data_IF_696984231008
#
_entry.id   IF_696984231008
#
_cell.length_a   1.000
_cell.length_b   1.000
_cell.length_c   1.000
_cell.angle_alpha   90.00
_cell.angle_beta   90.00
_cell.angle_gamma   90.00
#
_symmetry.space_group_name_H-M   'P 1'
#
loop_
_entity.id
_entity.type
_entity.pdbx_description
1 polymer ?
#
# COMPACT_ATOMS: atom_id res chain seq x y z
N UNK A 1 11.09 -19.55 13.95
CA UNK A 1 9.86 -20.26 14.33
C UNK A 1 9.88 -21.20 15.68
N UNK A 2 9.89 -20.18 16.46
CA UNK A 2 9.78 -21.32 17.93
C UNK A 2 9.13 -22.26 18.16
N UNK A 3 9.81 -23.39 17.66
CA UNK A 3 8.45 -24.43 17.97
C UNK A 3 9.11 -25.10 19.66
N UNK A 4 8.20 -25.12 20.01
CA UNK A 4 8.75 -25.72 21.37
C UNK A 4 8.49 -27.42 21.42
N UNK A 5 9.21 -28.23 22.10
CA UNK A 5 9.00 -29.33 22.16
C UNK A 5 8.62 -30.07 22.86
N UNK A 6 7.04 -29.63 22.86
CA UNK A 6 5.81 -29.95 24.16
C UNK A 6 4.80 -30.74 23.15
N UNK A 7 4.75 -32.05 23.37
CA UNK A 7 3.72 -32.76 22.79
C UNK A 7 2.34 -32.25 23.25
N UNK A 8 1.62 -32.01 21.94
CA UNK A 8 0.25 -31.62 21.81
C UNK A 8 -0.93 -32.61 22.04
N UNK A 9 -1.03 -33.00 23.39
CA UNK A 9 -1.99 -33.90 23.83
C UNK A 9 -2.96 -33.12 23.44
N UNK A 10 -3.31 -34.51 22.27
CA UNK A 10 -5.03 -34.52 21.40
C UNK A 10 -6.23 -34.70 22.17
N UNK A 11 -5.97 -34.94 23.74
CA UNK A 11 -6.83 -35.53 24.84
C UNK A 11 -6.67 -34.59 25.69
N UNK A 12 -6.34 -33.30 26.00
CA UNK A 12 -6.28 -32.56 26.82
C UNK A 12 -7.38 -31.41 26.66
N UNK A 13 -8.05 -31.08 25.52
CA UNK A 13 -9.16 -30.64 25.14
C UNK A 13 -10.22 -31.70 25.69
N UNK A 14 -11.07 -31.55 27.10
CA UNK A 14 -12.27 -31.90 27.15
C UNK A 14 -13.81 -31.21 27.08
N UNK A 15 -13.53 -30.76 26.25
CA UNK A 15 -14.75 -30.04 25.52
C UNK A 15 -15.41 -30.35 24.37
N UNK A 16 -16.84 -31.50 24.74
CA UNK A 16 -17.03 -31.96 23.06
C UNK A 16 -17.06 -31.26 21.96
N UNK A 17 -16.85 -29.96 22.34
CA UNK A 17 -16.97 -29.09 20.77
C UNK A 17 -15.52 -28.89 19.87
N UNK A 18 -15.89 -29.86 18.93
CA UNK A 18 -14.26 -29.54 17.94
C UNK A 18 -14.34 -28.12 17.44
N UNK A 19 -13.20 -27.33 17.19
CA UNK A 19 -12.87 -26.69 15.79
C UNK A 19 -13.83 -26.77 14.94
N UNK A 20 -13.71 -27.57 14.23
CA UNK A 20 -14.98 -28.18 13.08
C UNK A 20 -16.05 -27.38 13.41
N UNK A 21 -16.93 -27.80 14.85
CA UNK A 21 -18.12 -27.98 14.94
C UNK A 21 -18.01 -26.07 14.93
N UNK A 22 -17.38 -25.64 15.75
CA UNK A 22 -16.78 -24.11 16.06
C UNK A 22 -17.18 -23.26 14.36
N UNK A 23 -16.09 -23.62 13.64
CA UNK A 23 -16.09 -23.04 12.33
C UNK A 23 -16.95 -23.00 11.47
N UNK A 24 -18.23 -24.76 11.83
CA UNK A 24 -19.02 -24.82 10.95
C UNK A 24 -20.19 -23.99 11.24
N UNK A 25 -20.62 -24.09 12.95
CA UNK A 25 -21.46 -22.98 13.28
C UNK A 25 -21.08 -21.37 12.48
N UNK A 26 -20.21 -20.73 13.08
CA UNK A 26 -19.61 -19.69 12.46
C UNK A 26 -19.85 -19.55 11.06
N UNK A 27 -19.87 -20.04 10.33
CA UNK A 27 -20.07 -21.01 8.81
C UNK A 27 -22.04 -20.23 8.43
N UNK A 28 -22.58 -20.89 9.03
CA UNK A 28 -24.13 -21.01 9.24
C UNK A 28 -24.59 -19.54 9.82
N UNK A 29 -23.77 -18.98 10.58
CA UNK A 29 -24.45 -17.56 11.28
C UNK A 29 -23.97 -16.67 9.82
N UNK A 30 -22.91 -16.73 9.08
CA UNK A 30 -22.49 -16.18 7.96
C UNK A 30 -23.34 -16.22 6.87
N UNK A 31 -23.82 -16.97 6.33
CA UNK A 31 -24.55 -17.96 5.88
C UNK A 31 -26.29 -16.88 5.69
N UNK A 32 -26.37 -17.44 7.06
CA UNK A 32 -27.67 -16.38 7.69
C UNK A 32 -28.02 -15.38 6.91
N UNK A 33 -26.68 -14.27 7.65
CA UNK A 33 -26.91 -12.68 7.37
C UNK A 33 -26.88 -12.98 5.51
N UNK A 34 -25.94 -13.48 4.95
CA UNK A 34 -25.82 -13.19 3.15
C UNK A 34 -27.10 -14.00 2.57
N UNK A 35 -28.34 -14.33 3.35
CA UNK A 35 -29.61 -14.49 2.92
C UNK A 35 -30.18 -13.44 3.00
N UNK A 36 -30.06 -12.93 4.40
CA UNK A 36 -30.98 -11.85 5.12
C UNK A 36 -30.85 -10.41 3.89
N UNK A 37 -29.38 -10.69 3.48
CA UNK A 37 -28.83 -9.49 2.50
C UNK A 37 -29.42 -9.81 1.04
N UNK A 38 -29.75 -10.99 0.90
CA UNK A 38 -29.90 -10.69 -0.79
C UNK A 38 -30.94 -11.20 -1.01
N UNK A 39 -32.18 -11.52 0.14
CA UNK A 39 -33.39 -11.24 -0.18
C UNK A 39 -33.96 -9.53 0.24
N UNK A 40 -32.90 -8.41 0.19
CA UNK A 40 -33.58 -7.54 0.40
C UNK A 40 -33.96 -7.18 -1.06
N UNK A 41 -35.10 -6.29 -1.06
CA UNK A 41 -36.31 -5.66 -2.55
C UNK A 41 -35.06 -4.79 -2.74
N UNK A 42 -34.06 -4.03 -2.75
CA UNK A 42 -33.34 -3.19 -3.21
C UNK A 42 -31.85 -3.50 -2.95
N UNK A 43 -30.95 -2.87 -3.61
CA UNK A 43 -29.48 -2.96 -2.86
C UNK A 43 -28.64 -1.85 -2.27
N UNK A 44 -28.06 -2.86 -1.48
CA UNK A 44 -27.61 -1.70 -0.13
C UNK A 44 -26.60 -0.87 -0.54
N UNK A 45 -26.27 0.20 -0.76
CA UNK A 45 -25.01 1.20 -0.96
C UNK A 45 -24.44 1.29 0.02
N UNK A 46 -23.05 1.06 0.09
CA UNK A 46 -22.28 1.41 1.47
C UNK A 46 -21.85 3.20 0.96
N UNK A 47 -21.30 3.50 1.77
CA UNK A 47 -20.97 4.92 1.87
C UNK A 47 -19.64 5.24 2.97
N UNK A 48 -18.58 6.12 2.64
CA UNK A 48 -17.78 6.44 3.66
C UNK A 48 -18.05 7.78 3.86
N UNK A 49 -17.85 8.53 5.14
CA UNK A 49 -18.28 9.64 5.43
C UNK A 49 -17.51 10.31 4.75
N UNK A 50 -17.68 12.19 4.70
CA UNK A 50 -16.40 12.82 4.16
C UNK A 50 -14.95 13.21 4.34
N UNK A 51 -15.22 13.09 6.05
CA UNK A 51 -13.95 12.72 6.56
C UNK A 51 -13.29 11.69 6.29
N UNK A 52 -14.05 10.60 6.46
CA UNK A 52 -13.20 9.07 6.26
C UNK A 52 -12.75 9.37 4.38
N UNK A 53 -13.45 9.52 3.84
CA UNK A 53 -12.74 9.80 2.27
C UNK A 53 -11.23 10.94 2.04
N UNK A 54 -11.54 11.81 2.46
CA UNK A 54 -10.66 12.72 2.83
C UNK A 54 -9.41 12.30 3.46
N UNK A 55 -9.62 11.30 4.85
CA UNK A 55 -8.74 10.54 5.37
C UNK A 55 -8.16 9.46 4.23
N UNK A 56 -8.88 8.54 3.85
CA UNK A 56 -8.52 7.72 3.04
C UNK A 56 -7.68 8.42 1.50
N UNK A 57 -8.10 9.28 1.09
CA UNK A 57 -7.47 10.03 -0.35
C UNK A 57 -6.37 10.93 0.34
N UNK A 58 -6.15 10.98 1.41
CA UNK A 58 -4.51 11.56 1.91
C UNK A 58 -3.66 11.06 2.27
N UNK A 59 -4.38 9.40 3.19
CA UNK A 59 -3.31 8.40 2.91
C UNK A 59 -2.89 7.65 1.93
N UNK A 60 -3.85 7.84 0.58
CA UNK A 60 -3.38 6.78 -0.67
C UNK A 60 -2.58 7.60 -1.18
N UNK A 61 -2.41 8.99 -1.30
CA UNK A 61 -2.15 10.19 -2.26
C UNK A 61 -0.64 10.16 -1.70
N UNK A 62 -0.42 10.04 -0.53
CA UNK A 62 0.78 10.11 0.07
C UNK A 62 1.73 8.95 0.29
N UNK A 63 1.00 7.65 0.26
CA UNK A 63 1.64 6.44 -0.46
C UNK A 63 1.75 6.42 -1.68
N UNK A 64 1.22 6.60 -2.39
CA UNK A 64 1.03 6.35 -4.23
C UNK A 64 2.30 7.46 -4.39
N UNK A 65 2.66 8.69 -3.82
CA UNK A 65 4.34 9.61 -4.49
C UNK A 65 4.90 8.85 -3.44
N UNK A 66 5.30 8.49 -2.07
CA UNK A 66 6.02 7.92 -1.56
C UNK A 66 7.35 6.57 -2.35
N UNK A 67 6.10 6.01 -2.67
CA UNK A 67 6.34 4.78 -3.49
C UNK A 67 6.68 4.73 -5.23
N UNK A 68 5.97 5.63 -5.61
CA UNK A 68 6.49 6.38 -6.78
C UNK A 68 7.53 6.84 -7.04
N UNK A 69 8.25 7.55 -5.80
CA UNK A 69 9.60 7.90 -5.62
C UNK A 69 10.32 6.61 -6.04
N UNK A 70 10.11 5.69 -4.75
CA UNK A 70 11.12 4.59 -4.20
C UNK A 70 11.29 4.03 -5.13
N UNK A 71 9.83 3.34 -5.69
CA UNK A 71 9.98 2.18 -7.15
C UNK A 71 9.72 2.20 -8.14
N UNK A 72 9.42 3.48 -8.62
CA UNK A 72 9.07 3.97 -9.94
C UNK A 72 7.37 3.92 -10.64
N UNK A 73 6.92 4.00 -11.48
CA UNK A 73 5.47 3.51 -11.94
C UNK A 73 4.95 2.47 -11.74
N UNK A 74 5.90 1.10 -11.67
CA UNK A 74 5.94 0.03 -11.88
C UNK A 74 4.93 -0.73 -10.62
N UNK A 75 5.10 0.01 -9.40
CA UNK A 75 4.66 -0.15 -8.08
C UNK A 75 3.29 0.81 -7.99
N UNK A 76 2.70 1.80 -8.88
CA UNK A 76 2.07 2.08 -8.81
C UNK A 76 0.71 1.69 -9.04
N UNK A 77 0.45 0.38 -9.48
CA UNK A 77 -0.80 -1.05 -9.52
C UNK A 77 -1.16 -1.03 -8.09
N UNK A 78 -0.07 -1.73 -7.44
CA UNK A 78 -0.26 -2.03 -5.85
C UNK A 78 -0.48 -1.09 -5.42
N UNK A 79 -0.11 0.21 -5.31
CA UNK A 79 -0.73 1.25 -3.86
C UNK A 79 -2.28 1.16 -5.01
N UNK A 80 -2.36 1.64 -5.84
CA UNK A 80 -4.46 1.62 -6.32
C UNK A 80 -5.48 -0.03 -5.70
N UNK A 81 -4.77 -0.91 -5.63
CA UNK A 81 -5.09 -2.34 -5.77
C UNK A 81 -5.58 -2.22 -4.17
N UNK A 82 -4.06 -1.75 -3.32
CA UNK A 82 -4.49 -1.66 -1.74
C UNK A 82 -5.74 -0.78 -1.27
N UNK A 83 -5.67 0.18 -2.45
CA UNK A 83 -6.83 1.72 -2.34
C UNK A 83 -8.03 0.54 -2.20
N UNK A 84 -8.60 -0.13 -3.33
CA UNK A 84 -9.35 -0.87 -3.15
C UNK A 84 -9.71 -1.62 -2.56
N UNK A 85 -9.17 -2.44 -2.10
CA UNK A 85 -9.14 -3.36 -0.87
C UNK A 85 -9.51 -2.97 0.27
N UNK A 86 -8.74 -1.49 0.70
CA UNK A 86 -8.85 -1.12 2.04
C UNK A 86 -11.00 -0.70 2.02
N UNK A 87 -11.15 -0.18 0.69
CA UNK A 87 -12.83 0.11 0.84
C UNK A 87 -13.57 -0.85 0.88
N UNK A 88 -13.30 -2.21 0.28
CA UNK A 88 -13.58 -3.25 0.17
C UNK A 88 -13.81 -3.89 1.46
N UNK A 89 -12.69 -3.84 2.50
CA UNK A 89 -12.15 -4.64 4.13
C UNK A 89 -13.46 -3.03 4.69
N UNK A 90 -13.53 -2.11 4.39
CA UNK A 90 -14.31 -0.86 5.57
C UNK A 90 -15.81 -1.81 4.97
N UNK A 91 -16.10 -2.02 4.07
CA UNK A 91 -17.25 -2.27 3.51
C UNK A 91 -17.83 -3.38 4.40
N UNK A 92 -16.52 -4.73 4.21
CA UNK A 92 -17.18 -5.74 4.81
C UNK A 92 -17.56 -5.84 6.02
N UNK A 93 -16.48 -5.07 7.34
CA UNK A 93 -16.11 -4.61 8.56
C UNK A 93 -17.43 -4.31 8.82
N UNK A 94 -18.21 -3.06 7.98
CA UNK A 94 -19.32 -2.24 8.50
C UNK A 94 -20.21 -3.28 8.09
N UNK A 95 -20.73 -4.36 7.35
CA UNK A 95 -21.52 -4.99 6.84
C UNK A 95 -21.67 -6.62 7.86
N UNK A 96 -20.48 -6.89 8.71
CA UNK A 96 -20.63 -8.25 9.80
C UNK A 96 -21.08 -7.47 10.96
N UNK A 97 -20.65 -5.85 11.19
CA UNK A 97 -21.80 -5.38 12.03
C UNK A 97 -23.25 -5.11 12.20
N UNK A 98 -23.71 -5.54 11.14
CA UNK A 98 -25.47 -5.96 11.17
C UNK A 98 -25.32 -6.92 11.66
N UNK A 99 -24.80 -7.77 12.32
CA UNK A 99 -25.23 -9.31 13.20
C UNK A 99 -24.75 -8.82 14.27
N UNK A 100 -24.36 -7.34 15.05
CA UNK A 100 -24.19 -6.80 16.20
C UNK A 100 -25.69 -6.00 16.31
N UNK A 101 -25.87 -4.96 15.50
CA UNK A 101 -27.04 -4.65 15.72
C UNK A 101 -28.49 -4.29 14.77
N UNK A 102 -27.90 -5.07 14.34
CA UNK A 102 -29.51 -5.95 13.26
C UNK A 102 -29.83 -4.51 12.23
N UNK A 103 -29.24 -3.58 12.06
CA UNK A 103 -29.44 -2.58 10.98
C UNK A 103 -28.59 -1.99 9.86
N UNK A 104 -29.71 -2.55 9.19
CA UNK A 104 -30.06 -2.73 7.45
C UNK A 104 -30.32 -0.89 7.22
N UNK A 105 -29.60 -0.42 6.50
CA UNK A 105 -30.32 0.97 6.23
C UNK A 105 -29.21 0.96 4.57
N UNK A 106 -29.65 1.78 3.95
CA UNK A 106 -29.42 1.84 2.89
C UNK A 106 -29.44 3.50 2.63
N UNK A 107 -28.15 4.33 2.77
CA UNK A 107 -27.13 3.90 2.49
C UNK A 107 -26.54 3.30 4.03
N UNK A 108 -25.73 2.17 3.77
CA UNK A 108 -25.01 1.89 4.97
C UNK A 108 -24.06 3.16 5.18
N UNK A 109 -23.92 3.21 6.08
CA UNK A 109 -22.57 4.14 6.32
C UNK A 109 -21.49 3.70 7.19
N UNK A 110 -20.28 4.10 6.81
CA UNK A 110 -19.16 3.05 7.35
C UNK A 110 -18.71 3.94 8.63
N UNK A 111 -18.66 3.30 10.32
CA UNK A 111 -18.56 3.64 11.22
C UNK A 111 -16.86 4.05 11.07
N UNK A 112 -16.60 4.85 11.82
CA UNK A 112 -14.58 5.60 12.41
C UNK A 112 -14.03 4.08 12.37
N UNK A 113 -14.86 3.28 13.70
CA UNK A 113 -13.89 1.82 13.96
C UNK A 113 -14.02 1.06 12.72
N UNK A 114 -14.91 0.63 11.93
CA UNK A 114 -14.62 0.06 10.80
C UNK A 114 -13.54 0.41 9.36
N UNK A 115 -13.57 2.05 9.29
CA UNK A 115 -12.53 2.74 8.55
C UNK A 115 -11.06 2.84 9.13
N UNK A 116 -11.10 2.64 10.25
CA UNK A 116 -9.71 3.03 11.38
C UNK A 116 -9.08 1.37 11.20
N UNK A 117 -9.64 0.14 11.79
CA UNK A 117 -9.36 -0.64 11.82
C UNK A 117 -9.05 -1.34 9.95
N UNK A 118 -9.49 -1.46 8.96
CA UNK A 118 -9.28 -1.38 7.98
C UNK A 118 -7.95 -1.13 6.76
N UNK A 119 -7.71 0.84 7.53
CA UNK A 119 -6.47 1.69 7.41
C UNK A 119 -5.97 1.04 7.80
N UNK A 120 -5.85 0.39 9.17
CA UNK A 120 -4.48 0.15 10.15
C UNK A 120 -4.17 -1.52 9.39
N UNK A 121 -4.66 -1.98 8.96
CA UNK A 121 -4.46 -3.32 8.34
C UNK A 121 -3.87 -3.21 6.76
N UNK A 122 -4.06 -2.44 6.29
CA UNK A 122 -3.62 -1.82 4.94
C UNK A 122 -2.51 -1.10 4.93
N UNK A 123 -1.75 -0.67 6.14
CA UNK A 123 -0.87 0.16 6.79
C UNK A 123 0.45 -0.57 6.50
N UNK A 124 0.17 -2.23 7.18
CA UNK A 124 0.82 -3.05 7.31
C UNK A 124 0.99 -3.86 5.89
N UNK A 125 -0.18 -3.95 5.62
CA UNK A 125 -0.10 -4.38 4.01
C UNK A 125 0.93 -4.22 2.63
N UNK A 126 0.76 -2.76 3.03
CA UNK A 126 1.40 -1.73 2.31
C UNK A 126 3.22 -2.43 2.29
N UNK A 127 3.70 -2.02 3.34
CA UNK A 127 4.79 -2.16 4.00
C UNK A 127 5.20 -3.34 3.86
N UNK A 128 4.61 -4.73 3.66
CA UNK A 128 4.65 -5.93 3.36
C UNK A 128 4.79 -6.29 1.50
N UNK A 129 3.73 -5.59 1.19
CA UNK A 129 4.08 -5.67 -0.42
C UNK A 129 4.98 -5.10 -1.04
N UNK A 130 5.87 -3.98 -0.22
CA UNK A 130 6.92 -3.17 -0.59
C UNK A 130 8.03 -4.12 -0.45
N UNK A 131 8.41 -4.63 0.65
CA UNK A 131 8.91 -5.54 0.95
C UNK A 131 9.15 -6.65 -0.15
N UNK A 132 8.33 -7.34 -0.27
CA UNK A 132 8.14 -8.65 -1.36
C UNK A 132 8.54 -7.96 -2.79
N UNK A 133 7.83 -6.91 -3.37
CA UNK A 133 8.61 -6.17 -4.20
C UNK A 133 10.21 -5.70 -4.46
N UNK A 134 10.85 -5.49 -3.56
CA UNK A 134 12.19 -5.38 -3.39
C UNK A 134 13.17 -6.50 -3.50
N UNK A 135 11.91 -7.86 -3.29
CA UNK A 135 12.70 -9.41 -3.42
C UNK A 135 12.61 -9.71 -4.55
N UNK A 136 12.14 -9.41 -5.68
CA UNK A 136 11.50 -9.99 -6.47
C UNK A 136 12.73 -9.80 -7.72
N UNK A 137 13.11 -10.58 -8.51
CA UNK A 137 14.39 -10.63 -8.78
C UNK A 137 13.98 -9.04 -9.89
N UNK A 138 14.53 -8.38 -10.04
CA UNK A 138 14.73 -7.38 -11.25
C UNK A 138 13.97 -8.23 -12.76
N UNK A 139 13.47 -7.54 -13.10
CA UNK A 139 13.59 -8.26 -14.61
C UNK A 139 14.51 -8.27 -14.92
N UNK A 140 15.06 -9.00 -15.81
CA UNK A 140 16.65 -8.95 -16.86
C UNK A 140 16.19 -7.25 -17.50
N UNK A 141 16.97 -6.33 -17.12
CA UNK A 141 15.99 -5.30 -17.61
C UNK A 141 16.13 -5.51 -19.21
N UNK A 142 14.77 -5.55 -19.70
CA UNK A 142 14.79 -5.24 -20.93
C UNK A 142 15.31 -4.15 -21.70
N UNK A 143 16.50 -4.13 -21.94
CA UNK A 143 17.26 -3.31 -22.56
C UNK A 143 17.04 -2.07 -23.55
N UNK A 144 15.59 -1.68 -23.25
CA UNK A 144 15.38 -0.26 -23.99
C UNK A 144 16.13 0.44 -23.37
N UNK A 145 16.66 1.37 -24.74
CA UNK A 145 17.77 2.22 -24.71
C UNK A 145 17.42 3.51 -23.24
N UNK A 146 18.14 3.39 -22.47
CA UNK A 146 18.64 4.16 -21.03
C UNK A 146 18.00 5.97 -21.76
N UNK A 147 17.10 6.20 -21.56
CA UNK A 147 16.95 7.44 -21.49
C UNK A 147 17.70 8.48 -21.07
N UNK A 148 18.38 9.80 -21.65
CA UNK A 148 19.68 10.30 -21.67
C UNK A 148 19.48 10.93 -19.84
N UNK A 149 18.26 10.93 -19.79
CA UNK A 149 18.24 11.31 -18.17
C UNK A 149 18.01 10.93 -16.91
N UNK A 150 18.20 9.15 -17.37
CA UNK A 150 18.02 7.95 -16.37
C UNK A 150 19.62 7.94 -16.26
N UNK A 151 20.38 7.72 -17.54
CA UNK A 151 21.91 7.77 -17.34
C UNK A 151 22.01 8.77 -16.94
N UNK A 152 21.63 9.73 -16.97
CA UNK A 152 21.79 10.99 -15.82
C UNK A 152 22.19 10.74 -14.44
N UNK A 153 20.98 10.24 -14.49
CA UNK A 153 20.64 10.31 -12.98
C UNK A 153 21.86 8.77 -12.05
N UNK A 154 22.24 7.85 -12.76
CA UNK A 154 22.61 6.74 -12.82
C UNK A 154 24.14 6.98 -12.61
N UNK A 155 24.86 8.02 -13.81
CA UNK A 155 26.29 8.22 -13.12
C UNK A 155 26.64 9.35 -12.05
N UNK A 156 25.57 9.45 -11.44
CA UNK A 156 25.96 10.66 -10.35
C UNK A 156 26.67 9.50 -9.30
N UNK A 157 27.69 10.38 -8.58
CA UNK A 157 27.99 9.97 -7.60
C UNK A 157 27.31 9.65 -6.16
N UNK A 158 27.26 9.00 -5.31
CA UNK A 158 26.73 9.26 -4.07
C UNK A 158 26.40 10.36 -3.23
N UNK A 159 27.75 11.08 -2.89
CA UNK A 159 27.99 12.31 -3.01
C UNK A 159 28.12 13.37 -3.55
N UNK A 160 27.67 14.21 -4.22
CA UNK A 160 28.63 15.42 -5.38
C UNK A 160 27.98 16.54 -4.94
N UNK A 161 29.18 17.25 -5.88
CA UNK A 161 28.92 18.84 -6.16
C UNK A 161 28.22 19.40 -7.56
N UNK A 162 28.34 20.56 -7.69
CA UNK A 162 27.98 21.00 -8.85
C UNK A 162 28.89 20.56 -10.01
N UNK A 163 30.30 20.61 -9.51
CA UNK A 163 30.95 20.30 -10.60
C UNK A 163 31.10 19.09 -10.98
N UNK A 164 30.98 17.92 -10.40
CA UNK A 164 30.43 16.59 -10.46
C UNK A 164 29.13 16.39 -11.49
N UNK A 165 28.06 16.79 -11.17
CA UNK A 165 27.17 16.75 -12.16
C UNK A 165 27.12 17.27 -13.20
N UNK A 166 28.14 18.58 -13.38
CA UNK A 166 28.17 19.14 -14.86
C UNK A 166 29.18 18.25 -15.49
N UNK A 167 30.43 18.26 -14.82
CA UNK A 167 31.02 16.82 -15.58
C UNK A 167 30.27 16.00 -16.30
N UNK A 168 29.53 15.19 -15.67
CA UNK A 168 28.41 13.82 -15.82
C UNK A 168 27.83 13.94 -17.15
N UNK A 169 27.14 15.87 -16.60
CA UNK A 169 26.34 16.49 -17.71
C UNK A 169 26.51 16.13 -19.05
N UNK A 170 28.17 16.89 -19.26
CA UNK A 170 29.22 17.35 -20.51
C UNK A 170 29.18 16.18 -21.19
N UNK A 171 29.57 14.87 -20.39
CA UNK A 171 30.07 13.38 -21.00
C UNK A 171 28.91 13.16 -21.87
N UNK A 172 27.13 13.78 -21.42
CA UNK A 172 26.21 13.10 -21.62
C UNK A 172 25.86 13.88 -22.90
N UNK A 173 26.52 14.91 -23.38
CA UNK A 173 26.08 15.81 -23.83
C UNK A 173 24.50 17.31 -23.49
N UNK A 174 24.71 16.88 -22.33
CA UNK A 174 23.37 17.70 -21.66
C UNK A 174 24.10 19.27 -21.42
N UNK A 175 23.37 19.99 -21.90
CA UNK A 175 23.86 21.75 -21.34
C UNK A 175 23.29 21.47 -19.73
N UNK A 176 24.24 22.47 -19.95
CA UNK A 176 24.66 22.63 -17.91
C UNK A 176 22.86 23.73 -17.15
N UNK A 177 21.91 24.60 -17.83
CA UNK A 177 21.06 25.03 -17.41
C UNK A 177 19.91 23.12 -17.42
N UNK A 178 20.16 22.78 -18.53
CA UNK A 178 19.06 21.66 -18.41
C UNK A 178 19.65 20.22 -17.13
N UNK A 179 20.70 20.12 -16.80
CA UNK A 179 21.65 19.67 -15.79
C UNK A 179 21.21 20.18 -14.45
N UNK A 180 21.16 21.34 -14.37
CA UNK A 180 20.77 21.96 -13.05
C UNK A 180 18.58 21.71 -12.76
N UNK A 181 17.76 22.09 -13.96
CA UNK A 181 16.73 21.84 -13.75
C UNK A 181 16.73 19.92 -13.82
N UNK A 182 17.34 19.40 -14.46
CA UNK A 182 17.68 17.93 -14.02
C UNK A 182 17.43 17.75 -12.54
N UNK A 183 18.61 18.29 -11.88
CA UNK A 183 19.00 17.84 -10.50
C UNK A 183 18.34 19.04 -9.67
N UNK A 184 17.45 20.30 -9.89
CA UNK A 184 16.01 20.37 -9.32
C UNK A 184 15.12 19.62 -8.87
N UNK A 185 14.72 18.92 -10.10
CA UNK A 185 13.21 17.85 -10.22
C UNK A 185 13.94 16.55 -9.48
N UNK A 186 15.13 16.08 -9.74
CA UNK A 186 15.30 15.08 -8.91
C UNK A 186 15.18 15.14 -7.31
N UNK A 187 15.72 16.44 -6.40
CA UNK A 187 15.85 17.06 -5.31
C UNK A 187 14.13 16.76 -5.25
N UNK A 188 13.46 17.88 -5.92
CA UNK A 188 11.92 17.51 -5.56
C UNK A 188 11.14 16.31 -5.75
N UNK A 189 11.82 15.27 -6.50
CA UNK A 189 10.91 14.06 -6.23
C UNK A 189 12.03 12.99 -5.63
N UNK A 190 12.88 13.87 -4.52
CA UNK A 190 13.35 13.23 -3.15
C UNK A 190 14.56 11.92 -3.51
N UNK A 191 14.72 12.13 -5.10
CA UNK A 191 15.76 11.17 -5.49
C UNK A 191 17.27 11.32 -5.42
N UNK A 192 17.35 12.91 -4.91
CA UNK A 192 18.70 13.72 -4.46
C UNK A 192 18.11 14.47 -3.15
N UNK A 193 19.20 14.49 -2.25
CA UNK A 193 19.01 15.28 -1.30
C UNK A 193 19.84 16.20 -1.07
N UNK A 194 19.77 17.43 -1.49
CA UNK A 194 20.61 19.05 -1.34
C UNK A 194 20.53 19.31 0.44
N UNK A 195 21.53 18.66 1.51
CA UNK A 195 21.47 18.76 2.16
C UNK A 195 22.54 20.39 2.87
N UNK A 196 23.21 20.42 2.12
CA UNK A 196 24.05 21.92 2.51
C UNK A 196 24.78 22.53 1.07
N UNK A 197 24.84 23.50 0.81
CA UNK A 197 25.57 24.84 0.16
C UNK A 197 26.43 23.84 -0.79
N UNK A 198 25.73 23.70 -2.14
CA UNK A 198 26.68 22.59 -3.09
C UNK A 198 27.35 21.41 -2.64
N UNK A 199 26.38 20.72 -1.57
CA UNK A 199 26.42 19.50 -1.38
C UNK A 199 25.18 18.76 -1.67
N UNK A 200 25.37 17.75 -2.55
CA UNK A 200 23.91 16.33 -3.08
C UNK A 200 24.62 15.08 -2.52
N UNK A 201 22.97 14.47 -2.06
CA UNK A 201 23.46 13.27 -1.69
C UNK A 201 21.94 12.29 -2.33
N UNK A 202 22.59 11.63 -3.14
CA UNK A 202 21.68 10.20 -4.28
C UNK A 202 21.10 9.52 -3.15
N UNK A 203 19.83 9.08 -2.62
CA UNK A 203 19.26 8.35 -2.42
C UNK A 203 19.44 6.84 -2.46
#
# INVERSE_FOLDING_TARGET
MNVRPVWNDVFANSSDQTLDSYFNHLGMQFFDLYKHLEYQAEPIRFCLTLTQQQAFNTYFSQTQNQYLCLYGANYLSTVRRLGLITFRMAMILTTLRIMDDGNICSPLVCRDNDFNTALSMVKILVQHAAQVFQQLPSEAVTTAPKNQKQQFLDELPKEFCRKDYLTIANKLGIPDKTAEKHIKRFATSCLINHYAHDKYKKQ
#
